data_IF_197311118047
#
_entry.id   IF_197311118047
#
_cell.length_a   1.000
_cell.length_b   1.000
_cell.length_c   1.000
_cell.angle_alpha   90.00
_cell.angle_beta   90.00
_cell.angle_gamma   90.00
#
_symmetry.space_group_name_H-M   'P 1'
#
loop_
_entity.id
_entity.type
_entity.pdbx_description
1 polymer ?
2 non-polymer ?
3 non-polymer ?
4 water ?
#
# COMPACT_ATOMS: atom_id res chain seq x y z
N UNK A 2 26.91 0.75 -3.56
CA UNK A 2 26.44 -0.65 -3.55
C UNK A 2 27.41 -1.51 -2.72
N UNK A 3 26.80 -2.35 -1.91
CA UNK A 3 27.46 -3.12 -0.91
C UNK A 3 28.39 -2.21 -0.10
N UNK A 4 28.12 -0.90 -0.09
CA UNK A 4 28.94 0.06 0.64
C UNK A 4 28.08 0.83 1.66
N UNK A 5 28.69 1.17 2.80
CA UNK A 5 28.10 2.09 3.77
C UNK A 5 28.71 3.48 3.54
N UNK A 6 27.89 4.44 3.10
CA UNK A 6 28.39 5.77 2.85
C UNK A 6 29.12 6.31 4.09
N UNK A 7 30.18 7.07 3.85
CA UNK A 7 30.98 7.64 4.95
C UNK A 7 30.15 8.67 5.75
N UNK A 8 29.03 9.19 5.20
CA UNK A 8 28.21 10.14 5.91
C UNK A 8 26.99 9.47 6.55
N UNK A 9 26.86 8.13 6.41
CA UNK A 9 25.76 7.42 7.11
C UNK A 9 26.21 7.21 8.55
N UNK A 10 25.25 7.07 9.46
CA UNK A 10 25.58 6.83 10.85
C UNK A 10 25.01 5.44 11.17
N UNK A 11 25.85 4.57 11.74
CA UNK A 11 25.43 3.24 12.14
C UNK A 11 25.75 3.14 13.64
N UNK A 12 24.71 3.01 14.47
CA UNK A 12 24.95 2.88 15.89
C UNK A 12 25.90 1.73 16.19
N UNK A 13 26.81 1.87 17.16
CA UNK A 13 27.65 0.73 17.55
C UNK A 13 26.89 -0.54 17.95
N UNK A 14 25.66 -0.42 18.45
CA UNK A 14 24.87 -1.64 18.85
C UNK A 14 24.11 -2.27 17.67
N UNK A 15 23.97 -1.56 16.56
CA UNK A 15 23.33 -2.09 15.37
C UNK A 15 24.23 -3.17 14.78
N UNK A 16 23.60 -4.05 13.98
CA UNK A 16 24.26 -5.14 13.32
C UNK A 16 23.88 -5.05 11.84
N UNK A 17 24.77 -4.47 11.03
CA UNK A 17 24.54 -4.39 9.59
C UNK A 17 25.45 -5.39 8.91
N UNK A 18 24.87 -6.34 8.19
CA UNK A 18 25.65 -7.40 7.62
C UNK A 18 26.42 -6.87 6.40
N UNK A 19 27.64 -7.41 6.23
CA UNK A 19 28.47 -7.15 5.06
C UNK A 19 27.67 -7.45 3.79
N UNK A 20 27.62 -6.47 2.87
CA UNK A 20 26.87 -6.55 1.61
C UNK A 20 25.73 -5.54 1.56
N UNK A 21 25.24 -5.10 2.72
CA UNK A 21 24.20 -4.07 2.82
C UNK A 21 24.71 -2.76 2.23
N UNK A 22 23.82 -2.02 1.58
CA UNK A 22 24.11 -0.69 1.03
C UNK A 22 23.35 0.34 1.85
N UNK A 23 24.07 1.35 2.33
CA UNK A 23 23.46 2.41 3.15
C UNK A 23 23.95 3.76 2.63
N UNK A 24 22.99 4.58 2.22
CA UNK A 24 23.27 5.80 1.50
C UNK A 24 23.65 6.96 2.42
N UNK A 25 24.01 8.06 1.79
CA UNK A 25 24.46 9.28 2.44
C UNK A 25 23.41 9.72 3.47
N UNK A 26 23.90 10.03 4.67
CA UNK A 26 23.15 10.67 5.77
C UNK A 26 21.97 9.81 6.18
N UNK A 27 21.99 8.51 5.87
CA UNK A 27 21.10 7.55 6.52
C UNK A 27 21.53 7.40 7.98
N UNK A 28 20.64 6.86 8.80
CA UNK A 28 20.84 6.69 10.25
C UNK A 28 20.25 5.36 10.69
N UNK A 29 21.12 4.46 11.12
CA UNK A 29 20.72 3.18 11.63
C UNK A 29 20.87 3.30 13.14
N UNK A 30 19.74 3.23 13.85
CA UNK A 30 19.72 3.43 15.30
C UNK A 30 20.15 2.18 16.08
N UNK A 31 20.12 2.28 17.41
CA UNK A 31 20.56 1.19 18.27
C UNK A 31 19.71 -0.08 18.11
N UNK A 32 20.35 -1.25 18.14
CA UNK A 32 19.70 -2.53 18.19
C UNK A 32 18.93 -2.82 16.89
N UNK A 33 19.28 -2.13 15.80
CA UNK A 33 18.74 -2.51 14.51
C UNK A 33 19.58 -3.66 13.92
N UNK A 34 18.94 -4.44 13.06
CA UNK A 34 19.53 -5.54 12.34
C UNK A 34 19.21 -5.29 10.86
N UNK A 35 20.26 -5.27 10.05
CA UNK A 35 20.15 -4.99 8.64
C UNK A 35 20.90 -6.10 7.89
N UNK A 36 20.17 -6.85 7.07
CA UNK A 36 20.72 -7.98 6.37
C UNK A 36 21.53 -7.60 5.15
N UNK A 37 22.21 -8.61 4.57
CA UNK A 37 23.16 -8.39 3.50
C UNK A 37 22.60 -8.00 2.14
N UNK A 38 21.29 -8.17 1.90
CA UNK A 38 20.71 -7.86 0.61
C UNK A 38 19.81 -6.63 0.69
N UNK A 39 19.95 -5.87 1.76
CA UNK A 39 19.17 -4.65 1.96
C UNK A 39 19.91 -3.47 1.32
N UNK A 40 19.12 -2.55 0.74
CA UNK A 40 19.61 -1.27 0.27
C UNK A 40 18.74 -0.19 0.93
N UNK A 41 19.38 0.76 1.61
CA UNK A 41 18.70 1.86 2.31
C UNK A 41 19.21 3.18 1.72
N UNK A 42 18.27 4.00 1.24
CA UNK A 42 18.59 5.17 0.50
C UNK A 42 18.92 6.35 1.42
N UNK A 43 19.38 7.39 0.74
CA UNK A 43 19.88 8.61 1.31
C UNK A 43 18.85 9.14 2.30
N UNK A 44 19.32 9.45 3.51
CA UNK A 44 18.49 10.17 4.47
C UNK A 44 17.49 9.31 5.21
N UNK A 45 17.44 8.00 4.94
CA UNK A 45 16.51 7.16 5.63
C UNK A 45 17.01 6.87 7.05
N UNK A 46 16.06 6.81 7.99
CA UNK A 46 16.29 6.67 9.41
C UNK A 46 15.52 5.44 9.89
N UNK A 47 16.26 4.54 10.56
CA UNK A 47 15.72 3.45 11.35
C UNK A 47 15.93 3.84 12.81
N UNK A 48 14.86 4.17 13.51
CA UNK A 48 15.01 4.86 14.78
C UNK A 48 15.77 4.00 15.81
N UNK A 49 15.28 2.77 16.04
CA UNK A 49 15.92 1.79 16.97
C UNK A 49 15.13 0.49 16.83
N UNK A 50 15.75 -0.64 17.21
CA UNK A 50 15.01 -1.93 17.31
C UNK A 50 14.24 -2.23 16.01
N UNK A 51 14.83 -1.94 14.83
CA UNK A 51 14.19 -2.24 13.54
C UNK A 51 14.91 -3.43 12.91
N UNK A 52 14.14 -4.41 12.38
CA UNK A 52 14.73 -5.50 11.66
C UNK A 52 14.43 -5.30 10.16
N UNK A 53 15.49 -5.25 9.32
CA UNK A 53 15.33 -5.18 7.88
C UNK A 53 16.09 -6.33 7.27
N UNK A 54 15.44 -7.18 6.46
CA UNK A 54 16.18 -8.31 5.91
C UNK A 54 15.59 -8.68 4.55
N UNK A 55 16.18 -9.70 3.97
CA UNK A 55 15.75 -10.20 2.65
C UNK A 55 16.26 -9.29 1.54
N UNK A 56 15.81 -9.55 0.32
CA UNK A 56 16.15 -8.76 -0.83
C UNK A 56 15.19 -7.56 -0.83
N UNK A 57 15.65 -6.45 -0.22
CA UNK A 57 14.82 -5.40 0.16
C UNK A 57 15.48 -4.05 -0.21
N UNK A 58 14.74 -3.23 -0.94
CA UNK A 58 15.19 -1.91 -1.39
C UNK A 58 14.27 -0.83 -0.82
N UNK A 59 14.88 0.06 -0.03
CA UNK A 59 14.20 1.15 0.64
C UNK A 59 14.79 2.47 0.12
N UNK A 60 13.94 3.42 -0.27
CA UNK A 60 14.35 4.63 -0.87
C UNK A 60 14.81 5.66 0.15
N UNK A 61 14.57 6.93 -0.22
CA UNK A 61 15.17 8.08 0.45
C UNK A 61 14.17 8.72 1.41
N UNK A 62 14.70 9.24 2.50
CA UNK A 62 14.01 10.07 3.48
C UNK A 62 12.82 9.32 4.10
N UNK A 63 12.92 8.00 4.25
CA UNK A 63 11.94 7.24 5.00
C UNK A 63 12.22 7.41 6.49
N UNK A 64 11.18 7.24 7.29
CA UNK A 64 11.33 7.20 8.75
C UNK A 64 10.66 5.93 9.23
N UNK A 65 11.47 4.99 9.70
CA UNK A 65 11.00 3.69 10.12
C UNK A 65 11.20 3.58 11.64
N UNK A 66 10.10 3.37 12.37
CA UNK A 66 10.11 3.39 13.81
C UNK A 66 10.35 2.00 14.40
N UNK A 67 10.63 2.01 15.70
CA UNK A 67 10.99 0.86 16.50
C UNK A 67 9.98 -0.28 16.36
N UNK A 68 10.53 -1.47 16.34
CA UNK A 68 9.82 -2.75 16.41
C UNK A 68 9.15 -3.06 15.07
N UNK A 69 9.46 -2.28 14.03
CA UNK A 69 9.05 -2.62 12.65
C UNK A 69 9.89 -3.79 12.14
N UNK A 70 9.31 -4.57 11.23
CA UNK A 70 9.92 -5.73 10.57
C UNK A 70 9.69 -5.57 9.06
N UNK A 71 10.74 -5.27 8.30
CA UNK A 71 10.59 -4.94 6.90
C UNK A 71 11.44 -5.92 6.07
N UNK A 72 10.79 -6.61 5.11
CA UNK A 72 11.47 -7.57 4.24
C UNK A 72 11.34 -9.01 4.71
N UNK A 73 10.74 -9.19 5.90
CA UNK A 73 10.78 -10.48 6.57
C UNK A 73 10.04 -11.55 5.73
N UNK A 74 10.44 -12.82 5.92
CA UNK A 74 9.68 -14.01 5.54
C UNK A 74 8.17 -13.78 5.72
N UNK A 75 7.38 -14.10 4.70
CA UNK A 75 5.98 -13.89 4.69
C UNK A 75 5.30 -15.07 5.43
N UNK A 76 3.98 -14.99 5.56
CA UNK A 76 3.19 -15.95 6.39
C UNK A 76 2.53 -17.00 5.50
N UNK A 77 2.80 -16.96 4.19
CA UNK A 77 2.19 -17.92 3.28
C UNK A 77 2.71 -19.32 3.59
N UNK A 78 1.80 -20.28 3.71
CA UNK A 78 2.17 -21.64 4.12
C UNK A 78 2.97 -22.31 2.99
N UNK A 79 2.89 -21.83 1.75
CA UNK A 79 3.64 -22.50 0.66
C UNK A 79 5.09 -21.97 0.59
N UNK A 80 5.37 -20.78 1.15
CA UNK A 80 6.70 -20.11 1.00
C UNK A 80 7.82 -20.94 1.66
N UNK A 81 8.94 -21.11 0.97
CA UNK A 81 9.97 -22.02 1.50
C UNK A 81 11.38 -21.43 1.37
N UNK A 82 11.49 -20.12 1.46
CA UNK A 82 12.78 -19.44 1.56
C UNK A 82 13.30 -18.89 0.22
N UNK A 83 12.47 -18.92 -0.82
CA UNK A 83 12.85 -18.41 -2.15
C UNK A 83 13.24 -16.91 -2.06
N UNK A 84 14.16 -16.43 -2.92
CA UNK A 84 14.67 -15.06 -2.81
C UNK A 84 13.74 -14.04 -3.51
N UNK A 85 12.59 -13.82 -2.88
CA UNK A 85 11.62 -12.87 -3.33
C UNK A 85 12.01 -11.51 -2.71
N UNK A 86 11.18 -10.50 -2.96
CA UNK A 86 11.63 -9.11 -2.84
C UNK A 86 10.58 -8.21 -2.17
N UNK A 87 11.09 -7.14 -1.57
CA UNK A 87 10.35 -5.97 -1.14
C UNK A 87 11.01 -4.74 -1.77
N UNK A 88 10.19 -3.81 -2.27
CA UNK A 88 10.59 -2.51 -2.70
C UNK A 88 9.76 -1.47 -1.95
N UNK A 89 10.44 -0.49 -1.33
CA UNK A 89 9.75 0.64 -0.65
C UNK A 89 10.32 1.92 -1.24
N UNK A 90 9.46 2.91 -1.56
CA UNK A 90 9.93 4.16 -2.16
C UNK A 90 10.44 5.14 -1.12
N UNK A 91 10.00 6.40 -1.28
CA UNK A 91 10.61 7.56 -0.61
C UNK A 91 9.59 8.25 0.34
N UNK A 92 10.12 8.84 1.43
CA UNK A 92 9.37 9.75 2.30
C UNK A 92 8.16 9.03 2.92
N UNK A 93 8.32 7.76 3.25
CA UNK A 93 7.27 7.03 3.97
C UNK A 93 7.50 7.19 5.47
N UNK A 94 6.42 7.19 6.25
CA UNK A 94 6.43 7.19 7.68
C UNK A 94 5.86 5.83 8.09
N UNK A 95 6.75 4.94 8.54
CA UNK A 95 6.45 3.59 8.79
C UNK A 95 6.56 3.43 10.31
N UNK A 96 5.42 3.32 10.98
CA UNK A 96 5.36 3.50 12.43
C UNK A 96 5.66 2.19 13.21
N UNK A 97 5.61 2.28 14.54
CA UNK A 97 6.03 1.20 15.41
C UNK A 97 5.27 -0.09 15.05
N UNK A 98 6.00 -1.22 15.02
CA UNK A 98 5.47 -2.55 14.84
C UNK A 98 4.87 -2.77 13.47
N UNK A 99 5.08 -1.88 12.50
CA UNK A 99 4.60 -2.20 11.15
C UNK A 99 5.34 -3.44 10.66
N UNK A 100 4.64 -4.25 9.86
CA UNK A 100 5.25 -5.44 9.21
C UNK A 100 5.03 -5.34 7.70
N UNK A 101 6.11 -5.54 6.94
CA UNK A 101 6.03 -5.57 5.51
C UNK A 101 6.79 -6.81 5.06
N UNK A 102 6.10 -7.78 4.48
CA UNK A 102 6.68 -9.06 4.17
C UNK A 102 7.01 -9.17 2.69
N UNK A 103 8.01 -10.02 2.42
CA UNK A 103 8.48 -10.35 1.07
C UNK A 103 7.43 -11.14 0.30
N UNK A 104 7.53 -11.09 -1.03
CA UNK A 104 6.64 -11.85 -1.92
C UNK A 104 6.75 -13.35 -1.86
N UNK A 105 5.88 -13.99 -2.65
CA UNK A 105 5.93 -15.40 -2.89
C UNK A 105 6.23 -15.61 -4.39
N UNK A 106 6.80 -16.75 -4.74
CA UNK A 106 7.09 -17.00 -6.16
C UNK A 106 5.78 -17.03 -6.94
N UNK A 107 4.82 -17.80 -6.43
CA UNK A 107 3.47 -17.96 -7.02
C UNK A 107 2.75 -16.62 -7.18
N UNK A 108 3.01 -15.66 -6.30
CA UNK A 108 2.26 -14.35 -6.32
C UNK A 108 2.96 -13.25 -7.14
N UNK A 109 4.12 -13.56 -7.72
CA UNK A 109 4.85 -12.58 -8.54
C UNK A 109 6.19 -12.17 -7.96
N UNK A 110 6.51 -12.55 -6.72
CA UNK A 110 7.89 -12.34 -6.24
C UNK A 110 8.16 -11.02 -5.54
N UNK A 111 7.21 -10.08 -5.49
CA UNK A 111 7.45 -8.71 -5.03
C UNK A 111 6.29 -8.16 -4.20
N UNK A 112 6.63 -7.60 -3.05
CA UNK A 112 5.81 -6.70 -2.31
C UNK A 112 6.37 -5.28 -2.51
N UNK A 113 5.49 -4.35 -2.87
CA UNK A 113 5.90 -3.01 -3.29
C UNK A 113 5.03 -1.98 -2.58
N UNK A 114 5.72 -0.98 -2.04
CA UNK A 114 5.15 0.19 -1.43
C UNK A 114 5.78 1.41 -2.11
N UNK A 115 4.94 2.40 -2.41
CA UNK A 115 5.42 3.59 -3.12
C UNK A 115 6.02 4.63 -2.18
N UNK A 116 5.56 5.87 -2.36
CA UNK A 116 6.15 7.02 -1.68
C UNK A 116 5.06 7.82 -0.96
N UNK A 117 5.48 8.53 0.10
CA UNK A 117 4.71 9.53 0.84
C UNK A 117 3.53 8.87 1.53
N UNK A 118 3.70 7.62 1.91
CA UNK A 118 2.67 6.88 2.60
C UNK A 118 2.83 7.05 4.11
N UNK A 119 1.72 6.86 4.84
CA UNK A 119 1.76 6.75 6.28
C UNK A 119 1.19 5.38 6.66
N UNK A 120 2.04 4.54 7.24
CA UNK A 120 1.63 3.27 7.75
C UNK A 120 1.67 3.35 9.27
N UNK A 121 0.51 3.39 9.89
CA UNK A 121 0.37 3.63 11.33
C UNK A 121 0.65 2.33 12.09
N UNK A 122 0.68 2.43 13.42
CA UNK A 122 1.10 1.38 14.33
C UNK A 122 0.50 0.04 13.91
N UNK A 123 1.35 -0.96 13.82
CA UNK A 123 0.94 -2.35 13.60
C UNK A 123 0.18 -2.54 12.28
N UNK A 124 0.33 -1.64 11.30
CA UNK A 124 -0.21 -1.96 9.97
C UNK A 124 0.58 -3.12 9.39
N UNK A 125 -0.09 -3.92 8.54
CA UNK A 125 0.51 -5.12 7.99
C UNK A 125 0.34 -5.10 6.48
N UNK A 126 1.46 -5.35 5.78
CA UNK A 126 1.47 -5.50 4.33
C UNK A 126 2.03 -6.87 4.02
N UNK A 127 1.16 -7.79 3.66
CA UNK A 127 1.47 -9.20 3.41
C UNK A 127 2.25 -9.33 2.10
N UNK A 128 2.74 -10.53 1.89
CA UNK A 128 3.31 -10.95 0.62
C UNK A 128 2.46 -10.51 -0.58
N UNK A 129 3.18 -9.97 -1.57
CA UNK A 129 2.65 -9.75 -2.95
C UNK A 129 1.67 -8.58 -3.01
N UNK A 130 1.60 -7.77 -1.94
CA UNK A 130 0.79 -6.56 -1.92
C UNK A 130 1.46 -5.48 -2.78
N UNK A 131 0.64 -4.52 -3.26
CA UNK A 131 1.14 -3.35 -3.91
C UNK A 131 0.40 -2.15 -3.34
N UNK A 132 1.12 -1.25 -2.67
CA UNK A 132 0.61 -0.02 -2.12
C UNK A 132 1.23 1.11 -2.94
N UNK A 133 0.40 2.07 -3.37
CA UNK A 133 0.89 3.21 -4.22
C UNK A 133 1.48 4.32 -3.37
N UNK A 134 1.10 5.55 -3.72
CA UNK A 134 1.67 6.75 -3.17
C UNK A 134 0.58 7.50 -2.40
N UNK A 135 0.96 8.15 -1.29
CA UNK A 135 0.13 9.04 -0.51
C UNK A 135 -1.05 8.29 0.11
N UNK A 136 -0.87 7.01 0.40
CA UNK A 136 -1.90 6.18 1.09
C UNK A 136 -1.75 6.31 2.60
N UNK A 137 -2.80 5.97 3.33
CA UNK A 137 -2.76 5.90 4.80
C UNK A 137 -3.31 4.53 5.18
N UNK A 138 -2.55 3.76 5.96
CA UNK A 138 -3.07 2.59 6.66
C UNK A 138 -3.10 2.96 8.14
N UNK A 139 -4.29 3.05 8.72
CA UNK A 139 -4.40 3.43 10.10
C UNK A 139 -4.03 2.26 11.01
N UNK A 140 -4.09 2.47 12.34
CA UNK A 140 -3.53 1.46 13.27
C UNK A 140 -4.19 0.09 13.02
N UNK A 141 -3.37 -0.94 12.98
CA UNK A 141 -3.81 -2.35 12.93
C UNK A 141 -4.44 -2.66 11.57
N UNK A 142 -4.37 -1.72 10.61
CA UNK A 142 -4.91 -2.02 9.29
C UNK A 142 -4.08 -3.17 8.69
N UNK A 143 -4.76 -4.15 8.09
CA UNK A 143 -4.10 -5.40 7.67
C UNK A 143 -4.50 -5.72 6.22
N UNK A 144 -3.50 -5.78 5.36
CA UNK A 144 -3.67 -6.22 3.96
C UNK A 144 -3.20 -7.69 3.93
N UNK A 145 -4.12 -8.60 3.70
CA UNK A 145 -3.78 -10.00 3.48
C UNK A 145 -3.11 -10.12 2.09
N UNK A 146 -2.70 -11.32 1.70
CA UNK A 146 -1.78 -11.41 0.58
C UNK A 146 -2.37 -10.93 -0.75
N UNK A 147 -1.50 -10.40 -1.62
CA UNK A 147 -1.85 -10.10 -3.02
C UNK A 147 -2.86 -8.95 -3.11
N UNK A 148 -2.91 -8.08 -2.12
CA UNK A 148 -3.86 -6.91 -2.11
C UNK A 148 -3.20 -5.71 -2.83
N UNK A 149 -3.97 -4.98 -3.62
CA UNK A 149 -3.53 -3.67 -4.13
C UNK A 149 -4.27 -2.52 -3.43
N UNK A 150 -3.54 -1.54 -2.93
CA UNK A 150 -4.06 -0.27 -2.41
C UNK A 150 -3.50 0.86 -3.29
N UNK A 151 -4.39 1.46 -4.09
CA UNK A 151 -3.98 2.47 -5.11
C UNK A 151 -3.81 3.84 -4.45
N UNK A 152 -3.27 4.80 -5.20
CA UNK A 152 -2.85 6.09 -4.69
C UNK A 152 -3.94 6.81 -3.87
N UNK A 153 -3.57 7.47 -2.76
CA UNK A 153 -4.44 8.30 -1.93
C UNK A 153 -5.47 7.51 -1.13
N UNK A 154 -5.52 6.19 -1.26
CA UNK A 154 -6.55 5.39 -0.54
C UNK A 154 -6.21 5.40 0.97
N UNK A 155 -7.26 5.41 1.80
CA UNK A 155 -7.12 5.32 3.25
C UNK A 155 -7.79 4.04 3.70
N UNK A 156 -7.05 3.22 4.43
CA UNK A 156 -7.61 2.03 5.06
C UNK A 156 -7.71 2.32 6.56
N UNK A 157 -8.92 2.35 7.10
CA UNK A 157 -9.17 2.73 8.48
C UNK A 157 -8.68 1.73 9.51
N UNK A 158 -8.78 2.14 10.76
CA UNK A 158 -8.18 1.39 11.82
C UNK A 158 -8.90 0.06 12.07
N UNK A 159 -8.13 -0.98 12.39
CA UNK A 159 -8.71 -2.26 12.76
C UNK A 159 -9.39 -2.91 11.52
N UNK A 160 -9.05 -2.50 10.30
CA UNK A 160 -9.68 -3.00 9.08
C UNK A 160 -8.83 -4.09 8.41
N UNK A 161 -9.46 -5.17 7.94
CA UNK A 161 -8.76 -6.21 7.19
C UNK A 161 -9.21 -6.15 5.73
N UNK A 162 -8.26 -6.29 4.83
CA UNK A 162 -8.57 -6.43 3.40
C UNK A 162 -8.18 -7.84 2.97
N UNK A 163 -9.17 -8.60 2.54
CA UNK A 163 -9.00 -10.04 2.28
C UNK A 163 -8.14 -10.23 1.02
N UNK A 164 -7.58 -11.43 0.88
CA UNK A 164 -6.59 -11.69 -0.12
C UNK A 164 -7.15 -11.42 -1.53
N UNK A 165 -6.28 -10.89 -2.37
CA UNK A 165 -6.48 -10.59 -3.80
C UNK A 165 -7.34 -9.36 -4.07
N UNK A 166 -7.85 -8.71 -3.03
CA UNK A 166 -8.75 -7.60 -3.26
C UNK A 166 -7.97 -6.36 -3.75
N UNK A 167 -8.65 -5.52 -4.57
CA UNK A 167 -8.13 -4.29 -5.14
C UNK A 167 -8.91 -3.15 -4.52
N UNK A 168 -8.20 -2.18 -3.94
CA UNK A 168 -8.75 -0.94 -3.39
C UNK A 168 -8.33 0.18 -4.35
N UNK A 169 -9.29 0.79 -5.04
CA UNK A 169 -9.01 1.85 -6.04
C UNK A 169 -8.53 3.14 -5.44
N UNK A 170 -8.07 4.06 -6.31
CA UNK A 170 -7.46 5.30 -5.87
C UNK A 170 -8.51 6.14 -5.17
N UNK A 171 -8.06 6.94 -4.19
CA UNK A 171 -8.90 7.85 -3.40
C UNK A 171 -10.06 7.18 -2.66
N UNK A 172 -10.01 5.87 -2.42
CA UNK A 172 -10.99 5.21 -1.59
C UNK A 172 -10.79 5.61 -0.10
N UNK A 173 -11.87 5.59 0.66
CA UNK A 173 -11.78 5.63 2.11
C UNK A 173 -12.54 4.42 2.65
N UNK A 174 -11.82 3.56 3.37
CA UNK A 174 -12.44 2.48 4.06
C UNK A 174 -12.48 2.87 5.54
N UNK A 175 -13.69 2.86 6.11
CA UNK A 175 -13.97 3.17 7.52
C UNK A 175 -13.24 2.19 8.44
N UNK A 176 -13.05 2.63 9.69
CA UNK A 176 -12.44 1.81 10.70
C UNK A 176 -13.35 0.63 10.99
N UNK A 177 -12.76 -0.48 11.45
CA UNK A 177 -13.45 -1.69 11.92
C UNK A 177 -14.21 -2.31 10.75
N UNK A 178 -13.56 -2.39 9.59
CA UNK A 178 -14.19 -2.97 8.43
C UNK A 178 -13.51 -4.29 8.04
N UNK A 179 -14.27 -5.11 7.31
CA UNK A 179 -13.75 -6.29 6.61
C UNK A 179 -14.03 -6.17 5.12
N UNK A 180 -13.00 -5.99 4.31
CA UNK A 180 -13.19 -5.78 2.91
C UNK A 180 -12.96 -7.12 2.19
N UNK A 181 -14.05 -7.71 1.68
CA UNK A 181 -13.94 -9.07 1.09
C UNK A 181 -14.03 -9.09 -0.45
N UNK A 182 -14.29 -7.93 -1.06
CA UNK A 182 -14.39 -7.79 -2.52
C UNK A 182 -13.69 -6.49 -2.93
N UNK A 183 -13.71 -6.15 -4.22
CA UNK A 183 -12.89 -5.07 -4.78
C UNK A 183 -13.65 -3.76 -4.56
N UNK A 184 -12.91 -2.68 -4.27
CA UNK A 184 -13.51 -1.36 -4.01
C UNK A 184 -13.13 -0.46 -5.16
N UNK A 185 -14.11 0.01 -5.98
CA UNK A 185 -13.82 0.90 -7.07
C UNK A 185 -13.14 2.20 -6.62
N UNK A 186 -12.40 2.88 -7.50
CA UNK A 186 -11.80 4.16 -7.16
C UNK A 186 -12.88 5.18 -6.72
N UNK A 187 -12.53 6.02 -5.74
CA UNK A 187 -13.25 7.21 -5.37
C UNK A 187 -14.42 6.90 -4.42
N UNK A 188 -14.49 5.68 -3.87
CA UNK A 188 -15.63 5.20 -3.15
C UNK A 188 -15.31 5.19 -1.64
N UNK A 189 -16.33 5.46 -0.83
CA UNK A 189 -16.36 5.27 0.61
C UNK A 189 -16.95 3.88 0.88
N UNK A 190 -16.24 3.09 1.71
CA UNK A 190 -16.70 1.75 2.07
C UNK A 190 -16.63 1.61 3.57
N UNK A 191 -17.59 0.92 4.19
CA UNK A 191 -17.54 0.65 5.61
C UNK A 191 -18.34 -0.63 5.89
N UNK A 192 -17.93 -1.32 6.96
CA UNK A 192 -18.72 -2.38 7.54
C UNK A 192 -18.01 -3.73 7.44
N UNK A 193 -18.73 -4.79 7.82
CA UNK A 193 -18.19 -6.13 7.81
C UNK A 193 -19.33 -7.05 7.35
N UNK A 194 -19.36 -7.44 6.05
CA UNK A 194 -18.36 -7.09 5.07
C UNK A 194 -18.69 -5.67 4.57
N UNK A 195 -17.65 -4.97 4.14
CA UNK A 195 -17.77 -3.61 3.73
C UNK A 195 -18.67 -3.51 2.51
N UNK A 196 -19.51 -2.46 2.53
CA UNK A 196 -20.42 -2.08 1.51
C UNK A 196 -20.16 -0.61 1.16
N UNK A 197 -20.54 -0.15 -0.06
CA UNK A 197 -20.22 1.19 -0.54
C UNK A 197 -21.21 2.23 0.04
N UNK A 198 -20.71 3.44 0.28
CA UNK A 198 -21.53 4.54 0.82
C UNK A 198 -21.23 5.85 0.04
N UNK A 199 -21.30 5.79 -1.29
CA UNK A 199 -21.16 6.96 -2.15
C UNK A 199 -19.70 7.32 -2.42
N UNK A 200 -19.52 8.42 -3.12
CA UNK A 200 -18.21 8.82 -3.52
C UNK A 200 -17.55 9.58 -2.35
N UNK A 201 -16.22 9.49 -2.27
CA UNK A 201 -15.38 10.22 -1.32
C UNK A 201 -15.22 11.68 -1.77
N UNK A 202 -16.31 12.43 -1.69
CA UNK A 202 -16.38 13.81 -2.21
C UNK A 202 -15.37 14.68 -1.44
N UNK A 203 -15.33 14.55 -0.11
CA UNK A 203 -14.52 15.48 0.64
C UNK A 203 -13.03 15.27 0.26
N UNK A 204 -12.64 14.00 0.09
CA UNK A 204 -11.29 13.69 -0.36
C UNK A 204 -10.97 14.28 -1.73
N UNK A 205 -11.88 14.11 -2.69
CA UNK A 205 -11.64 14.59 -4.02
C UNK A 205 -11.55 16.12 -4.03
N UNK A 206 -12.39 16.79 -3.26
CA UNK A 206 -12.36 18.24 -3.14
C UNK A 206 -11.00 18.66 -2.59
N UNK A 207 -10.59 18.07 -1.47
CA UNK A 207 -9.32 18.45 -0.84
C UNK A 207 -8.18 18.22 -1.83
N UNK A 208 -8.24 17.20 -2.66
CA UNK A 208 -7.09 16.89 -3.52
C UNK A 208 -7.18 17.62 -4.89
N UNK A 209 -8.01 18.67 -5.02
CA UNK A 209 -8.04 19.57 -6.22
C UNK A 209 -8.80 19.01 -7.44
N UNK A 210 -9.69 18.02 -7.27
CA UNK A 210 -10.53 17.60 -8.44
C UNK A 210 -11.51 18.71 -8.78
N UNK A 211 -11.71 18.94 -10.09
CA UNK A 211 -12.64 19.92 -10.58
C UNK A 211 -14.07 19.50 -10.24
N UNK A 212 -14.93 20.50 -10.19
CA UNK A 212 -16.37 20.32 -10.09
C UNK A 212 -16.88 19.30 -11.14
N UNK A 213 -16.49 19.48 -12.39
CA UNK A 213 -16.94 18.66 -13.54
C UNK A 213 -16.52 17.19 -13.32
N UNK A 214 -15.29 17.02 -12.84
CA UNK A 214 -14.69 15.69 -12.57
C UNK A 214 -15.46 14.97 -11.43
N UNK A 215 -15.76 15.71 -10.37
CA UNK A 215 -16.46 15.09 -9.25
C UNK A 215 -17.90 14.71 -9.66
N UNK A 216 -18.58 15.58 -10.39
CA UNK A 216 -19.94 15.28 -10.92
C UNK A 216 -19.91 14.03 -11.81
N UNK A 217 -18.92 13.96 -12.70
CA UNK A 217 -18.72 12.80 -13.60
C UNK A 217 -18.49 11.51 -12.79
N UNK A 218 -17.69 11.59 -11.73
CA UNK A 218 -17.38 10.45 -10.90
C UNK A 218 -18.65 9.98 -10.15
N UNK A 219 -19.44 10.92 -9.61
CA UNK A 219 -20.71 10.59 -9.01
C UNK A 219 -21.63 9.93 -10.05
N UNK A 220 -21.58 10.39 -11.30
CA UNK A 220 -22.42 9.81 -12.39
C UNK A 220 -21.98 8.37 -12.68
N UNK A 221 -20.66 8.13 -12.70
CA UNK A 221 -20.09 6.78 -12.84
C UNK A 221 -20.51 5.84 -11.69
N UNK A 222 -20.45 6.34 -10.45
CA UNK A 222 -20.93 5.63 -9.23
C UNK A 222 -22.41 5.25 -9.35
N UNK A 223 -23.24 6.16 -9.85
CA UNK A 223 -24.67 5.88 -9.98
C UNK A 223 -24.89 4.81 -11.05
N UNK A 224 -24.15 4.87 -12.16
CA UNK A 224 -24.23 3.81 -13.15
C UNK A 224 -23.96 2.44 -12.50
N UNK A 225 -22.93 2.33 -11.67
CA UNK A 225 -22.55 1.04 -11.06
C UNK A 225 -23.60 0.62 -10.03
N UNK A 226 -24.00 1.54 -9.16
CA UNK A 226 -24.68 1.13 -7.96
C UNK A 226 -26.18 1.45 -7.97
N UNK A 227 -26.62 2.45 -8.72
CA UNK A 227 -28.02 2.92 -8.62
C UNK A 227 -28.82 2.49 -9.84
N UNK A 228 -28.20 2.45 -11.02
CA UNK A 228 -28.86 2.17 -12.28
C UNK A 228 -29.56 0.80 -12.26
N UNK A 229 -29.12 -0.10 -11.38
CA UNK A 229 -29.65 -1.47 -11.30
C UNK A 229 -29.26 -2.32 -12.51
N UNK A 230 -28.38 -1.82 -13.37
CA UNK A 230 -27.89 -2.57 -14.49
C UNK A 230 -26.75 -3.47 -14.03
N UNK A 231 -26.36 -4.39 -14.92
CA UNK A 231 -25.23 -5.31 -14.68
C UNK A 231 -23.93 -4.52 -14.84
N UNK A 232 -22.85 -4.99 -14.22
CA UNK A 232 -21.58 -4.29 -14.39
C UNK A 232 -21.19 -4.33 -15.87
N UNK A 233 -21.47 -5.45 -16.55
CA UNK A 233 -21.07 -5.62 -17.95
C UNK A 233 -21.94 -4.74 -18.86
N UNK A 234 -23.17 -4.46 -18.43
CA UNK A 234 -24.03 -3.48 -19.10
C UNK A 234 -23.46 -2.06 -19.00
N UNK A 235 -22.90 -1.67 -17.84
CA UNK A 235 -22.57 -0.25 -17.62
C UNK A 235 -21.11 0.05 -17.98
N UNK A 236 -20.27 -0.96 -18.22
CA UNK A 236 -18.88 -0.72 -18.64
C UNK A 236 -18.79 0.20 -19.87
N UNK A 237 -19.48 -0.08 -21.01
CA UNK A 237 -19.44 0.85 -22.13
C UNK A 237 -19.87 2.26 -21.74
N UNK A 238 -20.89 2.36 -20.89
CA UNK A 238 -21.44 3.63 -20.53
C UNK A 238 -20.38 4.44 -19.77
N UNK A 239 -19.64 3.78 -18.87
CA UNK A 239 -18.60 4.43 -18.12
C UNK A 239 -17.45 4.82 -19.05
N UNK A 240 -17.07 3.95 -20.01
CA UNK A 240 -16.05 4.29 -21.02
C UNK A 240 -16.49 5.51 -21.83
N UNK A 241 -17.76 5.54 -22.25
CA UNK A 241 -18.29 6.69 -23.02
C UNK A 241 -18.13 7.99 -22.21
N UNK A 242 -18.45 7.94 -20.92
CA UNK A 242 -18.34 9.11 -20.02
C UNK A 242 -16.89 9.57 -19.90
N UNK A 243 -15.98 8.60 -19.83
CA UNK A 243 -14.56 8.86 -19.69
C UNK A 243 -14.00 9.54 -20.93
N UNK A 244 -14.71 9.50 -22.06
CA UNK A 244 -14.24 10.13 -23.30
C UNK A 244 -14.22 11.66 -23.11
N UNK A 245 -15.05 12.17 -22.18
CA UNK A 245 -15.13 13.60 -21.87
C UNK A 245 -14.42 13.88 -20.54
N UNK A 246 -14.57 12.99 -19.55
CA UNK A 246 -14.03 13.23 -18.21
C UNK A 246 -12.95 12.21 -17.92
N UNK A 247 -11.65 12.55 -18.10
CA UNK A 247 -10.56 11.57 -18.03
C UNK A 247 -10.44 10.85 -16.69
N UNK A 248 -10.88 11.49 -15.59
CA UNK A 248 -10.82 10.88 -14.27
C UNK A 248 -11.70 9.62 -14.21
N UNK A 249 -12.68 9.49 -15.11
CA UNK A 249 -13.59 8.32 -15.07
C UNK A 249 -12.91 7.07 -15.65
N UNK A 250 -11.80 7.25 -16.38
CA UNK A 250 -11.05 6.10 -16.91
C UNK A 250 -10.50 5.23 -15.78
N UNK A 251 -10.24 5.81 -14.59
CA UNK A 251 -9.81 5.03 -13.44
C UNK A 251 -10.79 3.86 -13.19
N UNK A 252 -12.09 4.05 -13.46
CA UNK A 252 -13.07 2.94 -13.29
C UNK A 252 -12.76 1.79 -14.26
N UNK A 253 -12.58 2.15 -15.52
CA UNK A 253 -12.26 1.21 -16.59
C UNK A 253 -10.99 0.40 -16.25
N UNK A 254 -9.92 1.13 -15.89
CA UNK A 254 -8.65 0.51 -15.58
C UNK A 254 -8.85 -0.45 -14.39
N UNK A 255 -9.66 0.00 -13.42
CA UNK A 255 -9.93 -0.80 -12.24
C UNK A 255 -10.70 -2.08 -12.64
N UNK A 256 -11.69 -1.98 -13.52
CA UNK A 256 -12.49 -3.18 -13.84
C UNK A 256 -11.58 -4.27 -14.40
N UNK A 257 -10.54 -3.87 -15.16
CA UNK A 257 -9.68 -4.82 -15.84
C UNK A 257 -8.86 -5.60 -14.82
N UNK A 258 -8.57 -4.99 -13.66
CA UNK A 258 -7.74 -5.64 -12.64
C UNK A 258 -8.59 -6.42 -11.62
N UNK A 259 -9.86 -6.04 -11.46
CA UNK A 259 -10.73 -6.61 -10.43
C UNK A 259 -11.01 -8.10 -10.74
N UNK A 260 -10.83 -8.99 -9.76
CA UNK A 260 -11.10 -10.43 -9.88
C UNK A 260 -12.13 -10.93 -8.87
N UNK A 261 -12.49 -10.11 -7.87
CA UNK A 261 -13.31 -10.65 -6.74
C UNK A 261 -14.76 -10.15 -6.81
N UNK A 262 -15.14 -9.46 -7.88
CA UNK A 262 -16.39 -8.69 -7.93
C UNK A 262 -16.26 -7.41 -7.10
N UNK A 263 -17.26 -6.55 -7.19
CA UNK A 263 -17.31 -5.29 -6.46
C UNK A 263 -18.09 -5.43 -5.15
N UNK A 264 -17.69 -4.64 -4.15
CA UNK A 264 -18.48 -4.50 -2.96
C UNK A 264 -19.81 -3.90 -3.39
N UNK A 265 -20.89 -4.34 -2.75
CA UNK A 265 -22.26 -3.90 -3.10
C UNK A 265 -23.18 -3.87 -1.88
X LIG B 1 -7.24 6.71 13.21
X LIG B 1 -6.25 6.03 13.89
X LIG B 1 -10.11 8.35 7.90
X LIG B 1 -8.67 7.02 9.25
X LIG B 1 -9.09 9.27 7.73
X LIG B 1 -7.65 7.93 9.08
X LIG B 1 -8.53 6.22 13.14
X LIG B 1 -6.56 4.82 14.50
X LIG B 1 -5.07 10.98 8.20
X LIG B 1 -7.00 11.14 7.38
X LIG B 1 -9.90 7.23 8.67
X LIG B 1 -7.87 9.05 8.32
X LIG B 1 -8.88 5.05 13.75
X LIG B 1 -7.89 4.38 14.41
X LIG B 1 -13.94 6.52 10.46
X LIG B 1 -10.99 5.37 11.15
X LIG B 1 -16.36 6.94 10.40
X LIG B 1 -11.05 6.32 8.89
X LIG B 1 -12.60 7.23 10.68
X LIG B 1 -11.47 5.42 12.57
X LIG B 1 -5.86 11.80 7.41
X LIG B 1 -5.64 9.87 8.67
X LIG B 1 -6.88 9.99 8.12
X LIG B 1 -15.00 7.41 10.49
X LIG B 1 -11.47 6.34 10.31
X LIG B 1 -14.12 5.30 10.33
X LIG B 1 -10.18 4.49 10.78
X LIG B 1 -10.54 4.36 13.69
X LIG B 1 -8.33 2.87 15.17
X LIG C 1 -11.47 -8.28 -14.39
#
# INVERSE_FOLDING_TARGET
GSHMIDKSAFVHPTAIVEEGASIGANAHIGPFCIVGPHVEIGEGTVLKSHVVVNGHTKIGRDNEIYQFASIGEVNQDLKYAGEPTRVEIGDRNRIRESVTIHRGTVQGGGLTKVGSDNLLMINAHIAHDCTVGNRCILANNATLAGHVSVDDFAIIGGMTAVHQFCIIGAHVMVGGCSGVAQDVPPYVIAQGNHATPFGVNIEGLKRRGFSREAITAIRNAYKLIYRSGKTLDEVKPEIAELAETYPEVKAFTDFFARSTRGLIR
VFE C25 C26 C9 C13 C10 C12 C24 C27 C17 C15 C8 C11 C23 C28 C3 C19 C1 C7 C5 C21 N16 N18 N14 N2 N6 O4 O20 S22 CL
NA NA
#
